data_IF_017040569909
#
_entry.id   IF_017040569909
#
_cell.length_a   1.000
_cell.length_b   1.000
_cell.length_c   1.000
_cell.angle_alpha   90.00
_cell.angle_beta   90.00
_cell.angle_gamma   90.00
#
_symmetry.space_group_name_H-M   'P 1'
#
loop_
_entity.id
_entity.type
_entity.pdbx_description
1 polymer ?
#
# COMPACT_ATOMS: atom_id res chain seq x y z
N UNK A 1 -9.50 -39.05 53.04
CA UNK A 1 -10.34 -39.29 52.04
C UNK A 1 -8.87 -39.38 50.83
N UNK A 2 -9.42 -40.27 50.14
CA UNK A 2 -8.18 -40.93 48.74
C UNK A 2 -8.71 -40.34 47.93
N UNK A 3 -8.14 -39.89 47.12
CA UNK A 3 -7.77 -40.52 45.70
C UNK A 3 -6.19 -40.33 45.07
N UNK A 4 -5.64 -41.30 44.70
CA UNK A 4 -4.26 -40.70 43.53
C UNK A 4 -4.92 -40.72 42.21
N UNK A 5 -4.17 -40.62 41.07
CA UNK A 5 -3.73 -41.14 39.83
C UNK A 5 -2.44 -40.42 39.62
N UNK A 6 -1.57 -41.70 39.39
CA UNK A 6 0.09 -41.29 39.09
C UNK A 6 -0.26 -41.48 37.58
N UNK A 7 0.61 -40.47 36.66
CA UNK A 7 1.29 -40.51 35.18
C UNK A 7 2.72 -40.21 35.06
N UNK A 8 2.61 -41.09 34.28
CA UNK A 8 4.30 -42.10 34.16
C UNK A 8 5.21 -41.75 33.34
N UNK A 9 6.12 -41.32 33.39
CA UNK A 9 7.51 -40.93 32.65
C UNK A 9 7.87 -42.22 31.91
N UNK A 10 7.59 -41.56 30.40
CA UNK A 10 8.54 -42.96 29.70
C UNK A 10 9.33 -42.34 28.67
N UNK A 11 10.96 -42.65 29.32
CA UNK A 11 11.76 -42.56 28.10
C UNK A 11 12.22 -43.29 27.44
N UNK A 12 12.17 -43.78 26.36
CA UNK A 12 13.02 -44.61 25.50
C UNK A 12 13.97 -44.40 24.84
N UNK A 13 15.63 -44.67 24.67
CA UNK A 13 16.43 -44.38 23.84
C UNK A 13 16.55 -45.38 23.51
N UNK A 14 16.58 -46.31 22.26
CA UNK A 14 17.62 -47.36 21.62
C UNK A 14 18.22 -47.04 20.43
N UNK A 15 19.86 -47.52 21.03
CA UNK A 15 20.60 -47.07 19.32
C UNK A 15 20.42 -48.40 18.65
N UNK A 16 21.07 -48.09 17.47
CA UNK A 16 21.19 -49.04 16.29
C UNK A 16 22.20 -48.45 14.87
N UNK A 17 23.60 -48.43 14.92
CA UNK A 17 24.26 -48.19 13.52
C UNK A 17 24.29 -49.64 13.29
N UNK A 18 24.31 -49.66 11.65
CA UNK A 18 25.09 -50.73 11.21
C UNK A 18 25.30 -50.71 9.78
N UNK A 19 26.73 -51.22 9.14
CA UNK A 19 27.03 -50.22 8.12
C UNK A 19 26.62 -51.69 7.06
N UNK A 20 26.73 -51.55 5.67
CA UNK A 20 27.78 -52.58 4.71
C UNK A 20 27.72 -53.91 4.27
N UNK A 21 27.00 -54.14 3.20
CA UNK A 21 27.77 -54.99 2.36
C UNK A 21 26.99 -55.06 0.52
N UNK A 22 27.83 -54.60 -0.24
CA UNK A 22 27.79 -55.23 -1.71
C UNK A 22 26.84 -56.56 -1.81
N UNK A 23 26.41 -56.01 -3.77
CA UNK A 23 26.83 -56.27 -4.51
C UNK A 23 26.50 -55.75 -5.91
N UNK A 24 26.63 -54.71 -6.75
CA UNK A 24 27.65 -54.98 -8.14
C UNK A 24 27.02 -55.89 -9.25
N UNK A 25 26.44 -54.88 -10.07
CA UNK A 25 26.91 -55.39 -11.58
C UNK A 25 26.76 -54.59 -12.76
N UNK A 26 28.06 -54.44 -13.41
CA UNK A 26 28.58 -53.58 -14.37
C UNK A 26 28.18 -53.26 -15.05
N UNK A 27 28.08 -52.09 -16.03
CA UNK A 27 28.29 -52.06 -17.47
C UNK A 27 29.37 -50.29 -17.90
N UNK A 28 30.50 -50.52 -17.52
CA UNK A 28 31.53 -49.59 -17.92
C UNK A 28 31.46 -49.18 -19.30
N UNK A 29 31.21 -48.35 -20.03
CA UNK A 29 32.08 -47.55 -20.85
C UNK A 29 32.12 -45.99 -20.84
N UNK A 30 33.29 -45.63 -20.54
CA UNK A 30 34.01 -44.30 -20.46
C UNK A 30 33.77 -43.51 -21.38
N UNK A 31 33.43 -41.82 -20.84
CA UNK A 31 34.41 -40.53 -20.81
C UNK A 31 34.50 -40.20 -22.21
N UNK A 32 33.65 -38.66 -21.90
CA UNK A 32 34.32 -37.30 -22.16
C UNK A 32 33.98 -36.45 -21.54
N UNK A 33 34.32 -35.54 -20.29
CA UNK A 33 35.15 -34.53 -19.47
C UNK A 33 34.32 -33.06 -20.80
N UNK A 34 34.26 -32.03 -20.30
CA UNK A 34 34.84 -30.99 -19.28
C UNK A 34 33.59 -30.19 -18.77
N UNK A 35 34.18 -29.26 -17.52
CA UNK A 35 33.73 -28.33 -16.87
C UNK A 35 33.75 -27.26 -17.68
N UNK A 36 32.75 -26.24 -17.65
CA UNK A 36 33.42 -24.54 -17.31
C UNK A 36 31.80 -23.86 -17.04
N UNK A 37 31.97 -22.48 -16.36
CA UNK A 37 31.03 -21.92 -15.50
C UNK A 37 31.43 -20.34 -16.11
N UNK A 38 30.21 -19.91 -16.10
CA UNK A 38 30.52 -17.94 -16.23
C UNK A 38 31.00 -17.03 -17.07
N UNK A 39 29.59 -16.35 -17.59
CA UNK A 39 29.70 -15.07 -17.55
C UNK A 39 30.28 -14.22 -18.39
N UNK A 40 29.58 -13.60 -19.65
CA UNK A 40 29.70 -12.12 -19.76
C UNK A 40 29.49 -11.59 -21.19
N UNK A 41 28.83 -10.45 -21.24
CA UNK A 41 28.04 -9.92 -21.87
C UNK A 41 28.09 -8.98 -23.54
N UNK A 42 27.43 -8.97 -24.09
CA UNK A 42 27.30 -7.52 -25.14
C UNK A 42 27.51 -7.85 -26.61
N UNK A 43 26.53 -7.73 -27.90
CA UNK A 43 26.69 -6.98 -28.72
C UNK A 43 25.43 -7.06 -29.73
N UNK A 44 24.42 -6.50 -29.98
CA UNK A 44 23.72 -5.99 -31.04
C UNK A 44 23.50 -6.71 -32.51
N UNK A 45 22.44 -7.07 -32.02
CA UNK A 45 22.21 -7.79 -33.47
C UNK A 45 20.64 -7.35 -33.78
N UNK A 46 20.23 -6.22 -34.64
CA UNK A 46 18.77 -5.88 -35.10
C UNK A 46 18.33 -7.06 -35.76
N UNK A 47 17.21 -7.98 -35.24
CA UNK A 47 16.51 -9.06 -36.44
C UNK A 47 15.08 -8.02 -36.58
N UNK A 48 15.26 -7.78 -38.03
CA UNK A 48 13.91 -7.37 -38.63
C UNK A 48 13.28 -8.15 -38.93
N UNK A 49 12.37 -8.16 -38.07
CA UNK A 49 10.91 -9.25 -38.13
C UNK A 49 10.05 -8.37 -38.98
N UNK A 50 10.00 -8.51 -40.17
CA UNK A 50 8.90 -8.01 -40.78
C UNK A 50 7.80 -9.07 -40.60
N UNK A 51 6.72 -9.44 -39.19
CA UNK A 51 5.66 -9.83 -39.12
C UNK A 51 4.62 -9.10 -39.94
N UNK A 52 3.92 -9.73 -41.08
CA UNK A 52 2.57 -9.21 -41.63
C UNK A 52 1.57 -8.72 -40.84
N UNK A 53 1.38 -7.28 -41.37
CA UNK A 53 -0.05 -6.48 -40.71
C UNK A 53 -1.28 -7.09 -41.00
N UNK A 54 -1.57 -7.92 -39.57
CA UNK A 54 -2.95 -7.72 -39.28
C UNK A 54 -3.06 -5.84 -38.89
N UNK A 55 -3.65 -5.61 -38.99
CA UNK A 55 -4.18 -3.96 -38.75
C UNK A 55 -5.15 -4.44 -37.73
N UNK A 56 -4.96 -5.22 -36.69
CA UNK A 56 -5.52 -4.88 -35.37
C UNK A 56 -5.47 -3.64 -34.79
N UNK A 57 -6.82 -2.97 -34.09
CA UNK A 57 -6.82 -2.28 -33.89
C UNK A 57 -6.04 -2.10 -32.28
N UNK A 58 -4.93 -1.16 -32.30
CA UNK A 58 -4.20 -1.06 -30.79
C UNK A 58 -5.10 -0.76 -29.55
N UNK A 59 -5.70 -1.67 -28.33
CA UNK A 59 -5.89 -1.19 -27.19
C UNK A 59 -5.40 -0.01 -27.23
N UNK A 60 -6.73 0.80 -26.72
CA UNK A 60 -6.99 2.24 -26.30
C UNK A 60 -6.97 2.43 -24.69
N UNK A 61 -5.41 2.44 -24.54
CA UNK A 61 -5.16 2.32 -23.04
C UNK A 61 -5.19 3.47 -22.20
N UNK A 62 -5.58 5.10 -22.91
CA UNK A 62 -6.15 6.10 -22.37
C UNK A 62 -7.59 6.32 -22.02
N UNK A 63 -8.47 4.83 -22.15
CA UNK A 63 -9.41 4.58 -21.47
C UNK A 63 -9.19 4.16 -19.70
N UNK A 64 -7.78 4.24 -19.69
CA UNK A 64 -7.86 3.84 -18.18
C UNK A 64 -7.77 5.15 -17.43
N UNK A 65 -7.32 6.20 -18.00
CA UNK A 65 -7.59 7.70 -17.30
C UNK A 65 -9.10 7.85 -16.90
N UNK A 66 -10.09 7.10 -17.24
CA UNK A 66 -11.66 7.09 -16.39
C UNK A 66 -11.52 7.00 -15.12
N UNK A 67 -10.89 5.32 -15.17
CA UNK A 67 -10.91 4.86 -14.09
C UNK A 67 -9.96 5.56 -12.89
N UNK A 68 -8.91 5.92 -13.13
CA UNK A 68 -7.71 6.45 -12.43
C UNK A 68 -8.34 7.74 -11.68
N UNK A 69 -9.07 8.38 -12.60
CA UNK A 69 -9.86 9.32 -12.79
C UNK A 69 -11.03 9.18 -11.01
N UNK A 70 -11.70 8.00 -11.50
CA UNK A 70 -12.94 7.65 -10.56
C UNK A 70 -12.58 7.38 -9.67
N UNK A 71 -11.21 6.64 -9.36
CA UNK A 71 -10.91 6.54 -8.11
C UNK A 71 -10.31 7.90 -7.51
N UNK A 72 -9.71 8.70 -7.87
CA UNK A 72 -9.12 9.90 -7.35
C UNK A 72 -10.44 10.67 -7.26
N UNK A 73 -11.55 10.94 -7.33
CA UNK A 73 -13.17 11.38 -7.26
C UNK A 73 -13.44 10.84 -5.75
N UNK A 74 -13.35 9.31 -5.53
CA UNK A 74 -13.82 8.52 -5.01
C UNK A 74 -13.40 8.58 -3.43
N UNK A 75 -11.65 9.18 -3.62
CA UNK A 75 -11.24 9.48 -2.50
C UNK A 75 -11.18 10.58 -1.59
N UNK A 76 -12.20 11.71 -2.64
CA UNK A 76 -12.67 12.97 -1.76
C UNK A 76 -13.79 13.11 -1.00
N UNK A 77 -14.23 11.62 -1.38
CA UNK A 77 -15.53 11.88 -0.24
C UNK A 77 -15.82 9.86 -0.50
N UNK A 78 -15.38 9.18 0.67
CA UNK A 78 -15.60 7.90 0.27
C UNK A 78 -17.02 7.49 1.17
N UNK A 79 -17.90 8.20 0.77
CA UNK A 79 -19.33 7.54 1.23
C UNK A 79 -19.77 7.63 0.25
N UNK A 80 -19.66 7.98 -1.05
CA UNK A 80 -20.29 7.72 -1.90
C UNK A 80 -20.52 6.35 -3.04
N UNK A 81 -21.40 5.97 -2.70
CA UNK A 81 -20.96 4.24 -3.53
C UNK A 81 -20.59 4.44 -5.14
N UNK A 82 -20.72 3.44 -5.31
CA UNK A 82 -19.92 3.26 -6.74
C UNK A 82 -19.73 2.20 -6.57
N UNK A 83 -20.13 1.57 -7.74
CA UNK A 83 -20.11 0.11 -8.61
C UNK A 83 -18.67 0.17 -9.44
N UNK A 84 -18.49 1.00 -9.94
CA UNK A 84 -17.06 1.05 -10.88
C UNK A 84 -16.08 0.76 -10.48
N UNK A 85 -15.91 0.66 -9.05
CA UNK A 85 -14.37 0.78 -8.48
C UNK A 85 -14.57 -0.31 -7.51
N UNK A 86 -13.83 -1.27 -7.19
CA UNK A 86 -13.46 -1.53 -5.58
C UNK A 86 -13.97 -0.48 -4.27
N UNK A 87 -14.87 -0.28 -3.82
CA UNK A 87 -15.45 0.13 -2.31
C UNK A 87 -13.57 0.09 -1.19
N UNK A 88 -13.45 -1.00 -1.35
CA UNK A 88 -11.97 -0.44 -0.28
C UNK A 88 -10.96 0.11 -0.30
N UNK A 89 -10.89 0.89 -1.47
CA UNK A 89 -10.19 2.11 -1.99
C UNK A 89 -10.45 2.70 -0.43
N UNK A 90 -11.33 3.23 0.38
CA UNK A 90 -11.75 3.91 1.60
C UNK A 90 -10.15 3.43 2.63
N UNK A 91 -9.99 2.29 2.28
CA UNK A 91 -8.66 1.97 3.28
C UNK A 91 -7.67 2.89 3.36
N UNK A 92 -7.43 3.31 1.70
CA UNK A 92 -6.65 4.38 1.84
C UNK A 92 -6.71 5.65 2.68
N UNK A 93 -7.68 6.20 3.41
CA UNK A 93 -8.09 7.21 4.56
C UNK A 93 -6.87 6.75 5.98
N UNK A 94 -6.76 5.25 6.08
CA UNK A 94 -6.63 4.86 7.50
C UNK A 94 -4.68 5.13 7.09
N UNK A 95 -4.18 5.13 8.61
CA UNK A 95 -2.69 5.72 8.02
C UNK A 95 -1.88 4.61 7.88
N UNK A 96 -1.74 3.60 8.01
CA UNK A 96 -0.87 2.16 7.79
C UNK A 96 -0.98 2.31 6.09
N UNK A 97 -1.93 2.91 5.21
CA UNK A 97 -1.68 3.33 3.75
C UNK A 97 -1.29 4.64 3.59
N UNK A 98 -0.46 4.40 2.23
CA UNK A 98 0.03 6.21 2.08
C UNK A 98 -1.34 6.55 0.41
N UNK A 99 -1.79 5.79 -0.10
CA UNK A 99 -2.87 6.25 -0.40
C UNK A 99 -3.09 5.01 -2.16
N UNK A 100 -4.11 5.48 -2.68
CA UNK A 100 -4.34 4.45 -3.79
C UNK A 100 -3.61 4.52 -5.16
N UNK A 101 -2.66 3.71 -5.90
CA UNK A 101 -1.75 3.98 -7.13
C UNK A 101 -2.47 2.88 -7.95
N UNK A 102 -1.80 3.37 -9.11
CA UNK A 102 -2.04 2.69 -10.05
C UNK A 102 -0.79 2.26 -11.21
N UNK A 103 -0.41 1.07 -12.29
CA UNK A 103 0.60 0.78 -12.99
C UNK A 103 -0.24 0.27 -14.11
N UNK A 104 0.60 -0.09 -15.10
CA UNK A 104 -0.16 -0.86 -16.03
C UNK A 104 1.19 -2.31 -16.40
N UNK A 105 0.43 -3.40 -16.27
CA UNK A 105 1.89 -4.63 -16.59
C UNK A 105 0.52 -5.38 -17.48
N UNK A 106 1.37 -6.07 -18.27
CA UNK A 106 0.47 -7.24 -19.14
C UNK A 106 0.79 -8.65 -18.32
N UNK A 107 -0.55 -9.04 -17.53
CA UNK A 107 -0.63 -9.78 -16.60
C UNK A 107 -0.65 -11.21 -16.96
N UNK A 108 -1.55 -11.42 -18.08
CA UNK A 108 -1.68 -12.77 -18.44
C UNK A 108 -0.90 -13.16 -20.16
N UNK A 109 0.26 -12.12 -20.23
CA UNK A 109 1.14 -12.61 -21.63
C UNK A 109 0.49 -12.24 -22.83
N UNK A 110 -0.67 -11.74 -22.31
CA UNK A 110 -1.34 -11.37 -24.22
C UNK A 110 -1.01 -10.48 -25.12
N UNK A 111 0.08 -9.42 -24.51
CA UNK A 111 0.09 -8.45 -25.48
C UNK A 111 -0.72 -6.99 -24.76
N UNK A 112 -1.73 -6.87 -23.93
CA UNK A 112 -2.43 -6.23 -23.38
C UNK A 112 -2.10 -5.86 -21.84
N UNK A 113 -1.80 -4.61 -21.92
CA UNK A 113 -1.41 -4.39 -20.04
C UNK A 113 -2.72 -4.24 -19.58
N UNK A 114 -2.95 -4.88 -18.47
CA UNK A 114 -4.03 -4.58 -17.20
C UNK A 114 -3.53 -3.31 -16.64
N UNK A 115 -4.72 -2.78 -16.45
CA UNK A 115 -4.49 -1.81 -15.33
C UNK A 115 -4.24 -2.21 -13.83
N UNK A 116 -3.60 -2.37 -13.05
CA UNK A 116 -3.54 -2.81 -11.49
C UNK A 116 -3.60 -1.40 -10.63
N UNK A 117 -4.83 -1.66 -10.19
CA UNK A 117 -5.11 -0.41 -9.13
C UNK A 117 -5.13 -1.61 -7.27
N UNK A 118 -3.86 -0.55 -6.71
CA UNK A 118 -3.27 -1.27 -5.16
C UNK A 118 -3.17 -0.02 -4.21
N UNK A 119 -3.49 -0.51 -3.28
CA UNK A 119 -2.98 0.17 -2.10
C UNK A 119 -1.43 0.42 -1.69
N UNK A 120 -0.92 1.80 -1.39
CA UNK A 120 0.43 2.02 -0.95
C UNK A 120 0.47 1.77 0.22
N UNK A 121 1.66 0.96 1.26
CA UNK A 121 2.00 1.32 2.43
C UNK A 121 3.06 2.37 2.78
N UNK A 122 3.34 2.63 4.34
CA UNK A 122 4.56 3.17 4.38
C UNK A 122 5.86 2.52 4.18
N UNK A 123 6.21 1.48 3.96
CA UNK A 123 7.23 0.52 3.92
C UNK A 123 7.55 0.55 2.41
N UNK A 124 6.55 0.99 1.69
CA UNK A 124 6.47 1.44 0.12
C UNK A 124 6.49 0.14 -0.83
N UNK A 125 5.35 -0.95 -0.30
CA UNK A 125 5.12 -1.58 -0.83
C UNK A 125 3.01 -1.87 -1.18
N UNK A 126 2.83 -2.94 -1.94
CA UNK A 126 2.00 -2.68 -2.58
C UNK A 126 0.98 -3.60 -2.72
N UNK A 127 -0.36 -3.32 -2.21
CA UNK A 127 -1.22 -4.27 -2.50
C UNK A 127 -2.54 -4.50 -2.94
N UNK A 128 -3.01 -5.22 -4.23
CA UNK A 128 -4.24 -5.33 -5.38
C UNK A 128 -4.98 -4.88 -4.79
N UNK A 129 -6.13 -4.45 -5.54
CA UNK A 129 -7.03 -3.83 -4.72
C UNK A 129 -8.25 -4.24 -6.43
N UNK A 130 -8.13 -4.09 -7.50
CA UNK A 130 -8.44 -3.98 -8.69
C UNK A 130 -7.79 -4.12 -10.08
N UNK A 131 -8.76 -4.75 -10.80
CA UNK A 131 -7.95 -4.67 -12.36
C UNK A 131 -8.99 -4.99 -13.02
N UNK A 132 -8.08 -4.01 -14.51
CA UNK A 132 -8.88 -3.47 -15.66
C UNK A 132 -8.45 -4.12 -16.80
N UNK A 133 -8.47 -4.72 -18.08
CA UNK A 133 -8.48 -4.86 -19.33
C UNK A 133 -9.24 -4.08 -20.32
N UNK A 134 -8.44 -3.93 -21.41
CA UNK A 134 -9.21 -3.73 -22.51
C UNK A 134 -8.99 -4.45 -23.36
N UNK A 135 -10.11 -4.91 -24.02
CA UNK A 135 -10.58 -6.24 -24.55
C UNK A 135 -10.35 -5.76 -26.27
N UNK A 136 -9.94 -6.76 -27.08
CA UNK A 136 -9.62 -6.55 -28.85
C UNK A 136 -10.87 -6.03 -29.30
N UNK A 137 -12.22 -5.53 -28.77
CA UNK A 137 -12.73 -4.46 -29.58
C UNK A 137 -12.82 -3.26 -28.85
N UNK A 138 -11.81 -3.38 -28.22
CA UNK A 138 -11.38 -1.38 -27.30
C UNK A 138 -12.39 -1.13 -26.26
N UNK A 139 -13.29 -2.64 -25.50
CA UNK A 139 -13.90 -2.09 -24.45
C UNK A 139 -13.35 -2.31 -22.57
N UNK A 140 -13.68 -1.30 -22.25
CA UNK A 140 -13.25 -1.15 -20.86
C UNK A 140 -13.88 -2.30 -19.98
N UNK A 141 -12.82 -3.15 -19.07
CA UNK A 141 -13.07 -4.31 -18.57
C UNK A 141 -12.91 -4.80 -17.52
N UNK A 142 -13.59 -4.92 -16.45
CA UNK A 142 -13.49 -4.89 -15.04
C UNK A 142 -12.99 -5.82 -14.93
N UNK A 143 -12.09 -6.39 -14.64
CA UNK A 143 -11.76 -7.91 -14.29
C UNK A 143 -11.92 -8.37 -12.58
N UNK A 144 -12.06 -7.63 -11.70
CA UNK A 144 -12.66 -8.19 -9.97
C UNK A 144 -13.65 -7.92 -10.24
N UNK A 145 -14.96 -8.97 -10.21
CA UNK A 145 -15.99 -8.28 -9.90
C UNK A 145 -16.64 -9.16 -8.81
N UNK A 146 -18.07 -8.65 -8.84
CA UNK A 146 -18.90 -9.67 -7.76
C UNK A 146 -18.93 -11.29 -8.24
N UNK A 147 -19.19 -11.34 -9.62
CA UNK A 147 -19.38 -12.33 -10.53
C UNK A 147 -17.99 -13.76 -9.82
N UNK A 148 -16.91 -13.24 -9.78
CA UNK A 148 -15.76 -14.03 -9.24
C UNK A 148 -15.33 -13.75 -8.01
N UNK A 149 -15.90 -13.27 -7.18
CA UNK A 149 -16.27 -12.47 -5.73
C UNK A 149 -14.60 -11.94 -5.26
N UNK A 150 -14.33 -11.17 -6.32
CA UNK A 150 -13.21 -10.38 -6.44
C UNK A 150 -13.29 -8.70 -6.31
N UNK A 151 -14.65 -8.30 -6.16
CA UNK A 151 -15.32 -6.91 -6.29
C UNK A 151 -14.53 -5.99 -5.01
N UNK A 152 -14.14 -6.69 -4.04
CA UNK A 152 -13.99 -6.43 -2.32
C UNK A 152 -12.98 -6.62 -1.75
N UNK A 153 -11.53 -6.91 -2.58
CA UNK A 153 -9.97 -7.23 -1.99
C UNK A 153 -9.80 -6.10 -1.58
N UNK A 154 -9.38 -6.37 -0.06
CA UNK A 154 -8.72 -5.48 0.17
C UNK A 154 -8.20 -5.79 1.69
N UNK A 155 -8.48 -5.45 2.95
CA UNK A 155 -7.51 -5.76 4.36
C UNK A 155 -7.40 -7.98 4.44
N UNK A 156 -8.41 -7.73 4.42
CA UNK A 156 -8.41 -9.38 4.35
C UNK A 156 -8.57 -10.54 3.03
N UNK A 157 -8.19 -10.08 2.01
CA UNK A 157 -8.03 -10.75 0.79
C UNK A 157 -6.33 -10.30 -0.27
N UNK A 158 -5.90 -10.62 -0.44
CA UNK A 158 -4.71 -10.60 -1.40
C UNK A 158 -5.34 -11.66 -2.69
N UNK A 159 -4.80 -10.52 -3.83
CA UNK A 159 -4.96 -11.12 -5.10
C UNK A 159 -2.96 -10.38 -5.58
N UNK A 160 -2.49 -11.71 -5.84
CA UNK A 160 -1.09 -11.77 -6.15
C UNK A 160 -0.83 -11.97 -7.67
N UNK A 161 -0.19 -11.12 -8.58
CA UNK A 161 0.47 -11.88 -9.65
C UNK A 161 1.57 -12.60 -9.86
N UNK A 162 1.07 -13.19 -10.65
CA UNK A 162 2.14 -14.43 -11.49
C UNK A 162 2.47 -14.52 -12.02
N UNK A 163 4.32 -15.16 -12.19
CA UNK A 163 4.81 -14.90 -13.75
C UNK A 163 4.30 -15.84 -14.58
N UNK A 164 3.47 -16.74 -14.04
CA UNK A 164 2.99 -17.63 -15.23
C UNK A 164 2.11 -17.03 -15.50
N UNK A 165 1.08 -15.92 -15.42
CA UNK A 165 0.19 -14.70 -16.06
C UNK A 165 -1.19 -15.97 -15.34
N UNK A 166 -0.79 -16.48 -14.01
CA UNK A 166 -2.00 -16.40 -13.02
C UNK A 166 -1.98 -15.75 -11.94
N UNK A 167 -3.32 -15.48 -11.38
CA UNK A 167 -3.21 -14.87 -9.90
C UNK A 167 -3.95 -15.93 -8.83
N UNK A 168 -2.86 -15.72 -7.70
CA UNK A 168 -2.91 -16.31 -6.63
C UNK A 168 -3.77 -15.35 -5.29
N UNK A 169 -5.05 -16.05 -4.98
CA UNK A 169 -5.87 -15.53 -4.38
C UNK A 169 -5.58 -16.10 -2.87
N UNK A 170 -5.72 -15.14 -1.49
CA UNK A 170 -5.57 -15.44 -0.15
C UNK A 170 -6.83 -15.04 0.71
N UNK A 171 -7.65 -15.47 0.84
CA UNK A 171 -8.68 -14.93 1.50
C UNK A 171 -8.95 -15.03 2.96
N UNK A 172 -9.71 -14.54 3.67
CA UNK A 172 -10.14 -14.79 5.36
C UNK A 172 -11.60 -14.48 5.46
N UNK A 173 -12.32 -15.76 5.89
CA UNK A 173 -13.43 -15.67 6.12
C UNK A 173 -13.77 -15.30 7.80
N UNK A 174 -12.77 -15.20 8.91
CA UNK A 174 -12.53 -15.78 9.87
C UNK A 174 -11.38 -15.78 10.42
N UNK A 175 -10.68 -15.40 12.00
CA UNK A 175 -10.39 -15.46 12.61
C UNK A 175 -9.27 -17.22 12.23
N UNK A 176 -9.87 -17.78 11.96
CA UNK A 176 -9.22 -18.96 12.03
C UNK A 176 -9.74 -19.83 10.54
N UNK A 177 -9.84 -19.12 9.60
CA UNK A 177 -10.38 -19.48 8.32
C UNK A 177 -9.61 -18.90 7.54
N UNK A 178 -8.81 -19.24 6.27
CA UNK A 178 -8.22 -19.07 4.79
C UNK A 178 -8.58 -19.81 3.96
N UNK A 179 -9.10 -19.26 2.85
CA UNK A 179 -9.21 -19.45 1.37
C UNK A 179 -8.27 -19.15 0.47
N UNK A 180 -7.53 -20.24 -0.21
CA UNK A 180 -6.57 -20.43 -1.12
C UNK A 180 -7.07 -20.44 -2.67
N UNK A 181 -7.00 -19.71 -3.64
CA UNK A 181 -7.69 -20.06 -4.95
C UNK A 181 -6.27 -19.49 -5.80
N UNK A 182 -6.46 -20.48 -6.96
CA UNK A 182 -5.43 -19.76 -8.19
C UNK A 182 -6.77 -19.27 -8.97
N UNK A 183 -6.80 -17.86 -10.09
CA UNK A 183 -7.35 -17.62 -10.86
C UNK A 183 -7.05 -17.38 -12.33
N UNK A 184 -7.21 -18.06 -13.52
CA UNK A 184 -6.75 -17.87 -14.55
C UNK A 184 -7.79 -16.79 -15.63
N UNK A 185 -7.24 -16.65 -16.83
CA UNK A 185 -7.78 -15.71 -17.51
C UNK A 185 -8.44 -16.62 -18.44
N UNK A 186 -9.57 -16.02 -18.73
CA UNK A 186 -10.10 -16.89 -19.94
C UNK A 186 -9.40 -16.03 -21.65
N UNK A 187 -9.57 -17.34 -22.36
CA UNK A 187 -8.80 -16.85 -23.74
C UNK A 187 -9.05 -15.91 -24.39
N UNK A 188 -10.09 -14.90 -24.62
CA UNK A 188 -9.95 -13.40 -24.19
C UNK A 188 -9.45 -12.48 -23.81
N UNK A 189 -9.14 -12.91 -22.47
CA UNK A 189 -7.83 -11.82 -21.83
C UNK A 189 -9.25 -11.34 -20.64
N UNK A 190 -10.50 -11.44 -20.78
CA UNK A 190 -11.41 -10.20 -20.54
C UNK A 190 -12.45 -10.96 -18.90
N UNK A 191 -11.79 -11.85 -18.80
CA UNK A 191 -12.43 -12.37 -17.51
C UNK A 191 -11.82 -13.24 -16.75
N UNK A 192 -11.87 -13.56 -15.56
CA UNK A 192 -11.06 -14.38 -14.36
C UNK A 192 -11.90 -15.25 -14.11
N UNK A 193 -11.47 -16.84 -13.82
CA UNK A 193 -12.25 -17.90 -13.31
C UNK A 193 -11.16 -18.32 -12.11
N UNK A 194 -12.07 -18.77 -11.10
CA UNK A 194 -10.94 -19.67 -9.89
C UNK A 194 -10.83 -21.35 -10.76
N UNK A 195 -9.23 -21.49 -11.28
CA UNK A 195 -9.05 -23.32 -12.03
C UNK A 195 -9.08 -24.49 -10.26
N UNK A 196 -8.46 -23.70 -9.26
CA UNK A 196 -7.88 -24.53 -7.62
C UNK A 196 -8.28 -23.83 -6.26
N UNK A 197 -8.90 -24.50 -5.77
CA UNK A 197 -9.30 -23.97 -4.35
C UNK A 197 -8.73 -25.02 -3.15
N UNK A 198 -8.71 -24.24 -2.07
CA UNK A 198 -8.18 -24.74 -0.75
C UNK A 198 -8.36 -24.07 0.28
N UNK A 199 -8.74 -24.69 1.36
CA UNK A 199 -8.90 -23.91 2.96
C UNK A 199 -8.06 -24.43 3.85
N UNK A 200 -7.31 -25.46 2.99
CA UNK A 200 -6.08 -26.17 4.45
C UNK A 200 -4.97 -24.87 4.62
N UNK A 201 -4.68 -24.29 5.86
CA UNK A 201 -3.67 -22.99 6.44
C UNK A 201 -2.46 -23.33 5.84
N UNK A 202 -1.73 -24.81 5.56
CA UNK A 202 -0.38 -24.78 4.99
C UNK A 202 -0.05 -24.90 3.23
N UNK A 203 -1.34 -24.43 2.75
CA UNK A 203 -0.88 -24.07 0.85
C UNK A 203 -0.72 -25.51 0.61
N UNK A 204 -0.42 -26.34 0.95
CA UNK A 204 0.59 -27.53 0.36
C UNK A 204 -0.45 -28.27 -0.78
N UNK A 205 -1.35 -28.12 -1.06
CA UNK A 205 -2.77 -28.65 -2.00
C UNK A 205 -2.52 -28.04 -3.34
N UNK A 206 -2.26 -26.68 -3.40
CA UNK A 206 -1.79 -25.97 -4.33
C UNK A 206 -0.38 -25.58 -4.75
N UNK A 207 0.29 -26.48 -5.61
CA UNK A 207 1.59 -25.48 -6.18
C UNK A 207 1.36 -24.01 -6.74
N UNK A 208 1.87 -23.16 -6.11
CA UNK A 208 2.10 -22.06 -6.60
C UNK A 208 2.74 -21.29 -7.38
N UNK A 209 3.06 -20.97 -8.62
CA UNK A 209 4.17 -20.21 -9.21
C UNK A 209 4.71 -19.28 -8.41
N UNK A 210 6.00 -18.65 -9.41
CA UNK A 210 6.69 -17.13 -8.57
C UNK A 210 5.72 -16.37 -9.01
N UNK A 211 6.12 -15.23 -7.90
CA UNK A 211 4.79 -14.44 -7.21
C UNK A 211 5.90 -13.23 -8.32
N UNK A 212 4.66 -12.06 -9.10
CA UNK A 212 5.58 -10.74 -9.89
C UNK A 212 6.01 -10.17 -8.49
N UNK A 213 7.35 -9.15 -8.64
CA UNK A 213 7.69 -8.55 -7.18
C UNK A 213 6.95 -6.90 -8.18
N UNK A 214 5.88 -6.53 -6.98
CA UNK A 214 4.74 -5.68 -7.57
C UNK A 214 5.69 -3.96 -7.14
N UNK A 215 7.09 -4.59 -6.44
CA UNK A 215 7.81 -3.08 -5.59
C UNK A 215 8.71 -2.52 -6.48
N UNK A 216 9.10 -3.55 -8.03
CA UNK A 216 9.83 -2.75 -8.86
C UNK A 216 9.00 -2.14 -9.54
N UNK A 217 7.77 -2.16 -9.65
CA UNK A 217 6.54 -1.66 -10.71
C UNK A 217 6.85 0.22 -10.56
N UNK A 218 6.56 0.91 -11.67
CA UNK A 218 5.67 2.07 -11.81
C UNK A 218 4.96 2.72 -11.31
N UNK A 219 4.72 2.69 -9.74
CA UNK A 219 3.50 3.03 -9.62
C UNK A 219 3.33 4.70 -9.08
N UNK A 220 1.88 4.98 -9.42
CA UNK A 220 1.61 6.65 -9.70
C UNK A 220 0.24 6.68 -8.99
N UNK A 221 0.40 7.55 -7.81
CA UNK A 221 -0.98 8.27 -7.36
C UNK A 221 -1.99 8.34 -8.24
N UNK A 222 -3.30 7.49 -7.76
CA UNK A 222 -4.39 7.90 -8.46
C UNK A 222 -4.87 9.69 -8.39
N UNK A 223 -4.66 9.93 -7.07
CA UNK A 223 -4.45 11.43 -6.81
C UNK A 223 -3.46 11.83 -7.77
N UNK A 224 -4.05 12.88 -8.91
CA UNK A 224 -3.24 13.48 -9.28
C UNK A 224 -2.81 14.62 -8.50
N UNK A 225 -1.38 14.91 -8.20
CA UNK A 225 -0.99 16.10 -6.99
C UNK A 225 -1.72 17.47 -7.69
N UNK A 226 -3.03 18.01 -6.99
CA UNK A 226 -3.07 19.34 -7.37
C UNK A 226 -1.68 19.60 -7.58
N UNK A 227 -0.62 20.21 -8.55
CA UNK A 227 0.64 19.70 -8.70
C UNK A 227 1.20 20.08 -7.53
N UNK A 228 2.19 19.20 -7.25
CA UNK A 228 2.62 18.35 -6.40
C UNK A 228 3.20 19.99 -5.76
N UNK A 229 2.68 20.92 -4.86
CA UNK A 229 3.35 21.53 -4.03
C UNK A 229 4.21 20.66 -2.84
N UNK A 230 5.63 20.41 -3.28
CA UNK A 230 6.87 20.79 -3.61
C UNK A 230 6.18 22.52 -3.69
N UNK A 231 5.82 22.67 -2.21
CA UNK A 231 6.49 23.42 -1.23
C UNK A 231 7.56 22.75 -0.87
N UNK A 232 8.75 23.13 -1.71
CA UNK A 232 9.43 23.75 -0.95
C UNK A 232 9.19 23.82 -0.07
N UNK A 233 10.27 23.54 1.62
CA UNK A 233 9.79 23.93 2.33
C UNK A 233 9.65 25.50 2.62
N UNK A 234 8.58 25.73 2.24
CA UNK A 234 8.33 27.55 2.55
C UNK A 234 8.05 27.78 4.22
N UNK A 235 8.93 28.66 4.32
CA UNK A 235 8.87 29.40 5.71
C UNK A 235 7.56 29.30 6.24
N UNK A 236 6.87 28.99 7.20
CA UNK A 236 5.46 28.95 7.78
C UNK A 236 4.99 30.01 7.98
N UNK A 237 4.04 30.23 6.51
CA UNK A 237 3.69 31.47 6.83
C UNK A 237 1.87 31.62 7.28
N UNK A 238 2.21 32.27 8.75
CA UNK A 238 0.72 32.21 9.99
C UNK A 238 0.50 32.97 9.44
N UNK A 239 0.22 34.21 8.32
CA UNK A 239 -0.63 35.20 7.69
C UNK A 239 -1.48 34.56 6.90
N UNK A 240 -0.98 33.69 6.09
CA UNK A 240 -1.53 33.61 5.28
C UNK A 240 -2.48 32.32 5.27
N UNK A 241 -1.99 31.63 6.27
CA UNK A 241 -3.17 29.93 7.44
C UNK A 241 -4.33 30.90 8.17
N UNK A 242 -3.35 32.01 8.89
CA UNK A 242 -5.04 32.98 9.43
C UNK A 242 -5.55 33.03 8.61
N UNK A 243 -5.76 33.50 7.37
CA UNK A 243 -6.64 33.86 5.86
C UNK A 243 -7.78 32.60 5.52
N UNK A 244 -6.99 31.23 6.17
CA UNK A 244 -7.70 29.89 5.02
C UNK A 244 -6.53 29.12 4.33
N UNK A 245 -5.83 29.99 3.86
CA UNK A 245 -4.28 29.50 2.81
C UNK A 245 -3.81 28.73 4.15
N UNK A 246 -3.84 27.32 3.74
CA UNK A 246 -2.90 26.36 4.63
C UNK A 246 -1.79 25.39 4.11
N UNK A 247 -1.27 25.99 2.65
CA UNK A 247 -0.26 25.64 1.77
C UNK A 247 0.99 25.59 1.74
N UNK A 248 1.48 26.55 3.00
CA UNK A 248 2.45 26.91 3.77
C UNK A 248 2.90 25.26 4.89
N UNK A 249 1.63 24.77 5.76
CA UNK A 249 1.98 24.10 6.37
C UNK A 249 0.98 22.70 6.14
N UNK A 250 0.77 22.35 4.62
CA UNK A 250 -0.04 21.58 4.34
C UNK A 250 1.14 20.15 3.83
N UNK A 251 1.51 19.72 4.82
CA UNK A 251 2.32 18.77 4.94
C UNK A 251 2.59 17.46 6.46
N UNK A 252 3.10 16.57 6.46
CA UNK A 252 3.44 15.79 7.39
C UNK A 252 4.11 16.39 8.69
N UNK A 253 4.37 16.25 10.04
CA UNK A 253 4.76 16.99 10.73
C UNK A 253 5.09 15.57 12.00
N UNK A 254 5.71 15.57 12.50
CA UNK A 254 6.16 14.38 13.48
C UNK A 254 6.43 14.79 14.64
N UNK A 255 6.26 14.25 15.79
CA UNK A 255 7.03 14.54 17.56
C UNK A 255 8.07 13.48 17.82
N UNK A 256 8.66 14.41 19.40
CA UNK A 256 9.56 13.32 19.48
C UNK A 256 8.70 11.98 19.84
N UNK A 257 8.29 11.46 20.10
CA UNK A 257 7.53 10.01 20.49
C UNK A 257 7.37 9.42 18.88
N UNK A 258 7.36 9.97 17.92
CA UNK A 258 7.33 9.41 16.73
C UNK A 258 5.83 9.70 16.06
N UNK A 259 4.56 10.32 16.90
CA UNK A 259 3.10 10.54 16.69
C UNK A 259 3.68 11.17 15.40
N UNK A 260 2.85 10.93 14.21
CA UNK A 260 2.31 12.27 13.38
C UNK A 260 1.02 12.68 13.27
N UNK A 261 0.90 13.79 12.63
CA UNK A 261 0.01 14.48 12.18
C UNK A 261 0.14 15.05 10.62
N UNK A 262 -0.96 15.06 9.85
CA UNK A 262 -0.73 15.64 8.24
C UNK A 262 -1.88 16.19 8.28
N UNK A 263 -1.45 17.66 7.85
CA UNK A 263 -2.59 18.58 7.26
C UNK A 263 -3.19 18.59 6.05
N UNK A 264 -4.29 18.53 5.69
CA UNK A 264 -4.54 19.04 4.50
C UNK A 264 -6.04 20.14 4.64
N UNK A 265 -5.91 21.58 4.39
CA UNK A 265 -6.58 22.75 4.45
C UNK A 265 -6.87 22.71 5.49
N UNK A 266 -7.97 22.76 6.39
CA UNK A 266 -8.27 22.71 7.90
C UNK A 266 -8.35 21.88 8.37
N UNK A 267 -8.17 20.76 7.84
CA UNK A 267 -8.40 18.66 8.70
C UNK A 267 -7.15 18.76 8.99
N UNK A 268 -6.73 18.33 10.48
CA UNK A 268 -5.49 17.42 10.98
C UNK A 268 -6.14 16.10 10.78
N UNK A 269 -4.97 15.34 10.10
CA UNK A 269 -5.45 13.26 10.22
C UNK A 269 -3.87 13.05 11.25
N UNK A 270 -4.49 12.64 12.51
CA UNK A 270 -3.91 12.36 13.50
C UNK A 270 -3.60 10.32 13.16
N UNK A 271 -2.15 10.29 13.81
CA UNK A 271 -1.61 9.07 13.38
C UNK A 271 -2.70 7.92 14.12
N UNK A 272 -3.52 8.08 15.01
CA UNK A 272 -4.47 7.43 15.40
C UNK A 272 -5.82 6.77 15.30
N UNK A 273 -5.54 7.60 13.39
CA UNK A 273 -7.21 7.39 12.43
C UNK A 273 -8.31 8.83 12.91
N UNK A 274 -8.13 9.24 14.16
CA UNK A 274 -8.74 10.51 14.38
C UNK A 274 -8.49 11.49 13.56
N UNK A 275 -9.32 12.08 13.09
CA UNK A 275 -9.36 13.62 12.25
C UNK A 275 -9.92 15.13 13.08
N UNK A 276 -9.18 16.08 13.28
CA UNK A 276 -9.91 17.23 14.15
C UNK A 276 -9.78 17.92 12.83
N UNK A 277 -10.68 19.53 13.56
CA UNK A 277 -10.73 20.66 11.99
C UNK A 277 -10.04 21.90 13.03
N UNK A 278 -9.20 22.34 12.54
CA UNK A 278 -8.94 23.62 12.80
C UNK A 278 -10.07 24.95 12.99
N UNK A 279 -10.79 25.45 13.90
CA UNK A 279 -10.99 26.35 14.44
C UNK A 279 -10.84 27.66 12.92
N UNK A 280 -11.72 27.73 12.02
CA UNK A 280 -11.29 28.87 11.29
C UNK A 280 -12.48 30.47 11.84
N UNK A 281 -12.96 30.46 12.58
CA UNK A 281 -13.44 31.39 13.41
C UNK A 281 -13.12 31.92 14.41
N UNK A 282 -11.39 31.82 14.92
CA UNK A 282 -10.58 32.24 16.29
C UNK A 282 -9.12 32.13 16.20
N UNK A 283 -8.53 31.90 14.88
CA UNK A 283 -7.30 32.33 14.47
C UNK A 283 -7.05 33.46 14.56
N UNK A 284 -5.74 33.81 16.13
CA UNK A 284 -5.33 35.20 16.06
C UNK A 284 -3.53 35.11 15.90
N UNK A 285 -3.18 36.23 15.66
CA UNK A 285 -1.83 36.28 15.77
C UNK A 285 -1.69 37.01 16.71
N UNK A 286 -0.42 36.37 18.25
CA UNK A 286 0.06 37.03 18.99
C UNK A 286 2.21 36.81 19.18
N UNK A 287 2.47 37.82 19.10
CA UNK A 287 4.45 37.23 19.36
C UNK A 287 4.53 37.01 18.08
N UNK A 288 3.95 37.14 16.61
CA UNK A 288 4.98 36.60 15.70
C UNK A 288 4.22 34.83 15.78
N UNK A 289 3.49 34.48 16.57
CA UNK A 289 2.59 32.79 16.47
C UNK A 289 1.01 33.14 16.34
N UNK A 290 0.62 31.66 15.03
CA UNK A 290 -0.67 31.99 15.29
C UNK A 290 -1.37 31.18 16.39
N UNK A 291 -2.31 31.39 17.00
CA UNK A 291 -3.19 30.65 18.05
C UNK A 291 -4.26 30.37 17.25
N UNK A 292 -5.02 29.45 18.20
CA UNK A 292 -5.90 28.52 17.58
C UNK A 292 -6.99 27.79 18.68
N UNK A 293 -7.88 26.95 17.82
CA UNK A 293 -8.54 25.95 18.57
C UNK A 293 -8.64 24.38 17.53
N UNK A 294 -7.85 23.73 18.17
CA UNK A 294 -8.91 22.18 17.53
C UNK A 294 -9.77 21.79 17.71
N UNK A 295 -11.18 21.24 17.14
CA UNK A 295 -12.65 20.20 17.71
C UNK A 295 -12.32 18.77 17.35
N UNK A 296 -12.60 18.14 18.06
CA UNK A 296 -13.25 16.63 18.24
C UNK A 296 -14.53 16.56 18.70
N UNK A 297 -15.56 16.80 17.90
CA UNK A 297 -16.64 17.07 18.58
C UNK A 297 -17.16 17.92 19.32
N UNK A 298 -17.80 17.29 20.69
CA UNK A 298 -17.29 18.34 22.17
C UNK A 298 -16.31 18.91 22.69
N UNK A 299 -15.46 18.02 22.25
CA UNK A 299 -14.09 18.53 23.15
C UNK A 299 -12.81 19.39 21.81
N UNK A 300 -12.68 20.15 22.82
CA UNK A 300 -11.56 21.11 22.05
C UNK A 300 -10.17 21.06 22.70
N UNK A 301 -9.17 21.53 21.71
CA UNK A 301 -7.62 22.02 22.40
C UNK A 301 -7.10 23.12 21.70
N UNK A 302 -6.11 23.54 22.24
CA UNK A 302 -5.54 24.62 21.76
C UNK A 302 -4.59 23.62 20.94
N UNK A 303 -4.40 25.30 19.57
CA UNK A 303 -3.38 25.17 18.87
C UNK A 303 -2.03 25.99 18.75
N UNK A 304 -0.64 26.22 18.37
CA UNK A 304 -0.07 26.96 17.84
C UNK A 304 0.91 26.27 16.72
N UNK A 305 1.14 27.47 15.89
CA UNK A 305 1.71 27.77 15.22
C UNK A 305 2.87 28.40 15.58
N UNK A 306 4.03 27.98 15.07
CA UNK A 306 5.15 29.09 15.31
C UNK A 306 6.01 28.47 14.04
N UNK A 307 6.43 29.68 13.15
CA UNK A 307 7.79 29.63 12.52
C UNK A 307 9.06 29.87 12.91
N UNK A 308 10.17 29.05 12.19
CA UNK A 308 11.32 29.02 13.12
C UNK A 308 11.76 29.88 13.40
N UNK A 309 12.91 30.15 14.61
CA UNK A 309 13.16 31.38 15.32
C UNK A 309 12.21 32.23 16.15
N UNK A 310 11.25 32.02 16.15
CA UNK A 310 9.86 32.77 16.98
C UNK A 310 9.89 31.85 17.99
N UNK A 311 10.18 32.77 18.92
CA UNK A 311 9.95 32.11 20.58
C UNK A 311 8.61 31.83 20.59
N UNK A 312 8.12 30.64 21.23
CA UNK A 312 6.52 30.79 21.97
C UNK A 312 6.54 31.03 23.59
N UNK A 313 6.02 32.23 23.74
CA UNK A 313 6.00 33.24 25.46
C UNK A 313 4.94 32.48 26.35
N UNK A 314 4.09 31.82 25.65
CA UNK A 314 2.89 31.93 26.64
C UNK A 314 3.18 31.11 27.63
N UNK A 315 2.70 31.16 29.58
CA UNK A 315 3.78 31.11 30.36
C UNK A 315 3.52 30.05 31.17
N UNK A 316 3.68 28.63 30.52
CA UNK A 316 3.44 27.11 30.87
C UNK A 316 4.60 26.90 30.36
N UNK A 317 5.76 26.22 30.56
CA UNK A 317 7.01 25.84 30.63
C UNK A 317 7.69 24.96 29.36
N UNK A 318 8.19 25.70 28.19
CA UNK A 318 9.26 25.31 27.46
C UNK A 318 10.18 26.35 27.03
N UNK A 319 11.30 25.96 28.05
CA UNK A 319 12.25 26.34 27.45
C UNK A 319 13.25 25.36 26.74
N UNK A 320 12.27 24.44 26.03
CA UNK A 320 13.04 23.17 25.18
C UNK A 320 12.55 23.05 23.50
N UNK A 321 11.61 24.00 23.20
CA UNK A 321 11.08 23.32 21.76
C UNK A 321 12.31 23.81 20.93
N UNK A 322 12.88 22.34 19.45
CA UNK A 322 13.63 23.37 18.80
C UNK A 322 13.56 24.20 18.26
N UNK A 323 14.11 25.59 18.33
CA UNK A 323 13.60 26.93 17.97
C UNK A 323 13.96 26.60 16.21
N UNK A 324 14.85 26.12 16.01
CA UNK A 324 15.84 26.35 14.51
C UNK A 324 14.61 25.39 13.39
N UNK A 325 13.47 25.79 14.09
CA UNK A 325 12.82 24.60 12.94
C UNK A 325 11.46 25.49 13.55
N UNK A 326 10.53 25.14 12.32
CA UNK A 326 8.96 25.01 12.31
C UNK A 326 8.45 24.31 13.39
N UNK A 327 7.03 24.52 14.02
CA UNK A 327 6.55 24.19 15.28
C UNK A 327 5.11 23.68 14.97
N UNK A 328 4.38 22.92 15.58
CA UNK A 328 3.30 22.96 15.88
C UNK A 328 2.73 22.44 17.51
N UNK A 329 2.03 22.90 18.22
CA UNK A 329 2.10 22.90 19.31
C UNK A 329 0.82 22.71 19.85
N UNK A 330 0.20 21.21 20.35
CA UNK A 330 -1.06 20.95 20.56
C UNK A 330 -1.42 20.75 22.15
N UNK A 331 -2.33 21.45 23.03
CA UNK A 331 -2.28 20.67 24.09
C UNK A 331 -4.01 20.95 24.83
N UNK A 332 -4.28 20.75 25.84
CA UNK A 332 -5.36 20.86 26.35
C UNK A 332 -5.24 21.96 27.62
N UNK A 333 -5.45 22.84 27.55
CA UNK A 333 -5.53 24.64 28.28
C UNK A 333 -3.93 24.81 28.62
N UNK A 334 -4.06 26.28 29.03
CA UNK A 334 -2.88 26.84 29.69
C UNK A 334 -1.71 25.62 30.04
N UNK A 335 -1.66 25.00 30.94
CA UNK A 335 -1.12 24.01 31.95
C UNK A 335 -0.44 23.19 31.05
N UNK A 336 -0.79 22.14 30.04
CA UNK A 336 -0.28 21.24 29.90
C UNK A 336 0.21 21.26 28.09
N UNK A 337 1.38 21.35 27.59
CA UNK A 337 1.45 21.14 26.49
C UNK A 337 1.96 19.64 26.45
N UNK A 338 1.27 18.97 25.53
CA UNK A 338 1.44 17.79 25.57
C UNK A 338 2.16 17.36 24.30
N UNK A 339 2.29 17.89 22.98
CA UNK A 339 2.87 17.01 21.99
C UNK A 339 3.51 18.61 20.75
N UNK A 340 4.15 18.35 20.61
CA UNK A 340 5.24 19.49 19.70
C UNK A 340 5.67 18.97 18.64
N UNK A 341 5.19 19.37 17.73
CA UNK A 341 5.28 18.59 16.08
C UNK A 341 6.24 19.42 15.04
N UNK A 342 7.17 19.32 14.72
CA UNK A 342 8.23 19.52 13.67
C UNK A 342 7.93 18.95 12.17
N UNK A 343 8.24 19.51 11.16
CA UNK A 343 7.81 18.79 9.94
C UNK A 343 8.68 17.69 9.63
N UNK A 344 8.17 16.92 9.12
CA UNK A 344 9.14 15.61 8.60
C UNK A 344 9.37 15.69 7.35
N UNK A 345 11.01 15.57 7.69
CA UNK A 345 12.14 15.40 6.51
C UNK A 345 12.14 14.78 5.20
#
# INVERSE_FOLDING_TARGET
MKNKVLLLLLVTVLVGCGENEKKNEDSSTSIAATKESTSVASTSSTVTSESTTESGRKADMSQYNQIVGNYATFLEDTNVQRADINSMAFLATQYFYTGVFHTTLDVDNNGTQELLIALGNQEGAYTLLDMYTISSDNELIRLTTEENQLNAIGERMRLIPLQDGTLYYIGSSGANSQSYKIYEFNQQGIQLYSTRESTNVEGESIEIGESVDLSILKWQSVKTDAPEQQGTSGEVDIAAVQKGDYSSISHSWVNEAGDMISIAGASINLSSGDIVELSTGGLQVENEVLLGSVSFGMTGARIAIAPKGIEFTETLVLGSTDITRDRIIIGQGASEIKDVYYPLQ
#
